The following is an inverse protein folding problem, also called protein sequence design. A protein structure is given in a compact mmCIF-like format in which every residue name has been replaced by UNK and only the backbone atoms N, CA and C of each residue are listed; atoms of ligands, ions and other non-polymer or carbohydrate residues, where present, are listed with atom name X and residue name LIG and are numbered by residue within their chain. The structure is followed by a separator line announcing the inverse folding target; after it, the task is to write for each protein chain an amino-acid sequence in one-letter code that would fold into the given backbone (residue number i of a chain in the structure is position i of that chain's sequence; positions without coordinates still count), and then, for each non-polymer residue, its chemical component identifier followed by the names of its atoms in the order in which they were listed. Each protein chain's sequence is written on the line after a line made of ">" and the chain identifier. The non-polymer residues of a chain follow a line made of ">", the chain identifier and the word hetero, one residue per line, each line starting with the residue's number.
data_IF_492591849078
#
_entry.id   IF_492591849078
#
_cell.length_a   1.000
_cell.length_b   1.000
_cell.length_c   1.000
_cell.angle_alpha   90.00
_cell.angle_beta   90.00
_cell.angle_gamma   90.00
#
_symmetry.space_group_name_H-M   'P 1'
#
loop_
_entity.id
_entity.type
_entity.pdbx_description
1 polymer ?
#
# COMPACT_ATOMS: atom_id res chain seq x y z
N UNK A 1 -8.41 9.57 -6.68
CA UNK A 1 -9.20 9.54 -5.65
C UNK A 1 -9.16 8.47 -3.99
N UNK A 2 -8.38 7.68 -4.02
CA UNK A 2 -7.87 7.12 -2.58
C UNK A 2 -7.44 7.83 -1.91
N UNK A 3 -6.87 8.97 -2.25
CA UNK A 3 -6.13 9.85 -1.22
C UNK A 3 -7.59 10.70 -0.40
N UNK A 4 -8.02 10.96 -1.27
CA UNK A 4 -9.14 12.10 -1.25
C UNK A 4 -10.12 10.95 -0.30
N UNK A 5 -10.91 9.45 -0.43
CA UNK A 5 -11.22 9.10 0.64
C UNK A 5 -10.31 8.70 1.71
N UNK A 6 -9.03 8.15 1.91
CA UNK A 6 -8.77 8.31 2.62
C UNK A 6 -8.94 9.90 4.02
N UNK A 7 -8.21 11.16 3.00
CA UNK A 7 -8.74 12.17 3.86
C UNK A 7 -9.90 12.36 4.63
N UNK A 8 -10.84 11.78 3.63
CA UNK A 8 -12.61 11.70 4.07
C UNK A 8 -12.42 11.23 5.34
N UNK A 9 -12.36 10.00 5.19
CA UNK A 9 -11.92 8.55 6.37
C UNK A 9 -11.88 8.96 7.82
N UNK A 10 -10.61 9.79 7.71
CA UNK A 10 -9.48 10.56 8.26
C UNK A 10 -10.29 11.73 9.14
N UNK A 11 -11.12 12.65 8.38
CA UNK A 11 -11.84 13.83 8.48
C UNK A 11 -13.29 13.44 9.73
N UNK A 12 -13.55 12.32 9.15
CA UNK A 12 -14.80 11.28 9.90
C UNK A 12 -14.48 10.72 11.20
N UNK A 13 -13.14 10.76 10.98
CA UNK A 13 -12.59 9.62 12.26
C UNK A 13 -12.61 10.27 13.09
N UNK A 14 -11.93 11.54 12.81
CA UNK A 14 -11.76 13.13 13.84
C UNK A 14 -12.80 13.19 14.53
N UNK A 15 -14.03 13.41 13.76
CA UNK A 15 -15.36 13.92 14.11
C UNK A 15 -16.33 12.70 15.25
N UNK A 16 -15.77 11.49 15.02
CA UNK A 16 -16.61 10.62 16.08
C UNK A 16 -16.13 9.64 16.92
N UNK A 17 -16.58 9.25 18.09
CA UNK A 17 -15.90 8.81 19.47
C UNK A 17 -16.22 7.07 19.81
N UNK A 18 -17.37 6.76 18.69
CA UNK A 18 -18.37 5.72 19.10
C UNK A 18 -18.03 4.55 18.53
N UNK A 19 -17.91 3.27 19.10
CA UNK A 19 -17.37 2.15 18.78
C UNK A 19 -18.02 1.31 17.81
N UNK A 20 -19.27 0.97 17.75
CA UNK A 20 -20.16 0.63 16.64
C UNK A 20 -20.13 1.04 15.46
N UNK A 21 -18.56 1.92 15.03
CA UNK A 21 -18.93 2.76 13.84
C UNK A 21 -17.90 1.83 13.17
N UNK A 22 -16.93 1.10 14.13
CA UNK A 22 -16.10 0.27 13.13
C UNK A 22 -16.49 -0.36 12.08
N UNK A 23 -17.53 -1.57 12.08
CA UNK A 23 -18.27 -2.21 11.06
C UNK A 23 -18.35 -1.36 9.96
N UNK A 24 -18.91 0.07 10.44
CA UNK A 24 -19.40 1.09 8.98
C UNK A 24 -18.42 1.39 8.78
N UNK A 25 -17.31 1.74 9.60
CA UNK A 25 -15.67 2.18 8.43
C UNK A 25 -15.37 1.27 7.70
N UNK A 26 -15.26 0.10 8.08
CA UNK A 26 -15.21 -1.07 7.05
C UNK A 26 -15.91 -1.45 5.89
N UNK A 27 -17.07 -1.34 6.35
CA UNK A 27 -18.39 -1.32 4.89
C UNK A 27 -17.93 -0.14 4.04
N UNK A 28 -17.60 1.34 4.48
CA UNK A 28 -17.27 2.31 3.79
C UNK A 28 -15.97 2.47 2.85
N UNK A 29 -15.22 1.65 3.68
CA UNK A 29 -13.43 1.14 3.10
C UNK A 29 -13.98 0.10 1.80
N UNK A 30 -14.46 -1.25 1.74
CA UNK A 30 -14.65 -1.86 0.79
C UNK A 30 -15.42 -1.17 -0.36
N UNK A 31 -16.81 -0.24 0.03
CA UNK A 31 -17.44 1.19 -1.26
C UNK A 31 -16.48 1.45 -2.20
N UNK A 32 -15.88 2.00 -0.79
CA UNK A 32 -14.41 2.84 -1.68
C UNK A 32 -13.53 2.14 -2.77
N UNK A 33 -13.11 0.96 -2.53
CA UNK A 33 -12.41 0.18 -3.09
C UNK A 33 -13.26 -0.39 -4.16
N UNK A 34 -14.53 -1.17 -4.28
CA UNK A 34 -14.84 -1.10 -5.15
C UNK A 34 -15.21 -0.24 -6.43
N UNK A 35 -15.54 1.07 -6.14
CA UNK A 35 -15.59 2.06 -6.91
C UNK A 35 -14.12 2.45 -7.47
N UNK A 36 -12.90 2.21 -7.03
CA UNK A 36 -11.70 2.49 -7.48
C UNK A 36 -11.06 1.76 -8.25
N UNK A 37 -11.74 0.21 -7.93
CA UNK A 37 -11.67 -0.90 -9.64
C UNK A 37 -12.94 -0.81 -10.60
N UNK A 38 -13.98 0.35 -10.26
CA UNK A 38 -14.94 0.42 -11.12
C UNK A 38 -14.02 1.36 -12.21
N UNK A 39 -13.44 2.76 -11.93
CA UNK A 39 -12.92 3.83 -12.43
C UNK A 39 -11.94 2.79 -13.33
N UNK A 40 -10.93 1.74 -12.80
CA UNK A 40 -9.70 1.46 -13.11
C UNK A 40 -10.38 0.45 -14.83
N UNK A 41 -11.28 -0.23 -14.37
CA UNK A 41 -12.45 -0.84 -15.45
C UNK A 41 -12.53 0.29 -16.40
N UNK A 42 -13.13 0.89 -16.22
CA UNK A 42 -13.21 2.28 -17.46
C UNK A 42 -12.86 2.74 -18.26
N UNK A 43 -11.00 3.00 -17.51
CA UNK A 43 -10.30 3.59 -18.05
C UNK A 43 -9.20 2.87 -18.75
N UNK A 44 -9.21 1.41 -18.73
CA UNK A 44 -8.98 0.03 -19.85
C UNK A 44 -8.82 0.66 -21.09
N UNK A 45 -10.23 1.21 -21.56
CA UNK A 45 -10.13 1.86 -22.49
C UNK A 45 -9.89 2.94 -23.12
N UNK A 46 -9.38 3.68 -22.59
CA UNK A 46 -8.85 5.02 -22.87
C UNK A 46 -7.10 5.11 -23.05
N UNK A 47 -6.83 4.01 -22.06
CA UNK A 47 -5.06 4.32 -21.92
C UNK A 47 -4.35 2.98 -22.92
N UNK A 48 -4.55 3.22 -24.32
CA UNK A 48 -3.72 2.25 -24.90
C UNK A 48 -2.01 2.29 -25.28
N UNK A 49 -1.78 3.35 -25.15
CA UNK A 49 -0.33 4.17 -25.18
C UNK A 49 0.38 4.27 -23.67
N UNK A 50 -0.47 4.10 -22.98
CA UNK A 50 -0.06 4.49 -21.28
C UNK A 50 0.43 5.67 -21.44
N UNK A 51 0.18 6.35 -20.29
CA UNK A 51 -0.14 7.89 -20.10
C UNK A 51 1.01 8.09 -19.16
N UNK A 52 2.21 8.71 -19.48
CA UNK A 52 3.64 9.35 -18.24
C UNK A 52 2.51 10.96 -17.47
N UNK A 53 2.40 10.05 -16.19
CA UNK A 53 2.14 11.29 -15.33
C UNK A 53 3.45 12.28 -14.79
N UNK A 54 3.24 13.44 -14.31
CA UNK A 54 4.48 14.26 -13.99
C UNK A 54 5.96 14.14 -14.81
N UNK A 55 5.59 14.21 -15.43
CA UNK A 55 7.18 14.54 -16.13
C UNK A 55 7.71 13.01 -16.51
N UNK A 56 7.39 11.68 -16.98
CA UNK A 56 7.46 10.32 -16.53
C UNK A 56 7.94 10.18 -15.82
N UNK A 57 7.44 10.60 -14.10
CA UNK A 57 7.96 10.06 -12.81
C UNK A 57 7.38 8.89 -12.53
N UNK A 58 5.67 8.98 -12.58
CA UNK A 58 4.70 7.39 -12.96
C UNK A 58 4.50 7.37 -14.60
N UNK A 59 4.02 5.76 -14.62
CA UNK A 59 3.64 5.64 -15.92
C UNK A 59 2.65 4.51 -15.82
N UNK A 60 1.44 5.10 -16.29
CA UNK A 60 0.28 4.36 -16.31
C UNK A 60 -0.14 3.47 -17.89
N UNK A 61 0.07 2.65 -17.23
CA UNK A 61 -0.57 1.40 -18.89
C UNK A 61 -1.21 0.41 -18.47
N UNK A 62 -2.19 -0.14 -19.48
CA UNK A 62 -3.09 -1.33 -18.93
C UNK A 62 -2.44 -2.54 -18.57
N UNK A 63 -1.46 -2.48 -17.98
CA UNK A 63 -0.46 -3.40 -17.39
C UNK A 63 -0.48 -3.21 -16.36
N UNK A 64 -0.07 -2.05 -15.32
CA UNK A 64 -0.49 -1.30 -14.14
C UNK A 64 -1.91 -1.34 -13.45
N UNK A 65 -2.59 -1.14 -14.80
CA UNK A 65 -4.55 -0.98 -13.98
C UNK A 65 -4.38 -2.21 -13.55
N UNK A 66 -4.05 -3.74 -14.39
CA UNK A 66 -4.51 -4.94 -14.15
C UNK A 66 -4.09 -5.37 -13.17
N UNK A 67 -2.86 -4.36 -12.62
CA UNK A 67 -2.33 -5.10 -11.27
C UNK A 67 -3.00 -3.87 -10.10
N UNK A 68 -3.42 -3.62 -10.20
CA UNK A 68 -4.06 -1.81 -9.39
C UNK A 68 -5.32 -2.67 -9.47
N UNK A 69 -5.65 -3.27 -10.27
CA UNK A 69 -7.41 -4.30 -9.85
C UNK A 69 -7.16 -5.32 -9.02
N UNK A 70 -5.85 -5.89 -9.56
CA UNK A 70 -5.32 -7.32 -8.53
C UNK A 70 -5.60 -6.96 -7.21
N UNK A 71 -4.49 -5.69 -6.62
CA UNK A 71 -3.85 -5.39 -5.50
C UNK A 71 -6.08 -4.80 -4.56
N UNK A 72 -6.64 -3.86 -5.12
CA UNK A 72 -8.16 -3.93 -5.07
C UNK A 72 -8.89 -4.96 -4.70
N UNK A 73 -8.94 -6.28 -5.12
CA UNK A 73 -9.56 -7.37 -5.29
C UNK A 73 -8.87 -7.99 -3.82
N UNK A 74 -8.29 -8.31 -3.87
CA UNK A 74 -7.42 -8.69 -2.69
C UNK A 74 -7.28 -8.26 -1.71
N UNK A 75 -7.17 -6.66 -1.35
CA UNK A 75 -7.34 -6.17 -0.19
C UNK A 75 -9.01 -6.49 0.12
N UNK A 76 -10.24 -6.00 -0.84
CA UNK A 76 -11.15 -6.66 -0.63
C UNK A 76 -11.63 -7.67 0.43
N UNK A 77 -10.97 -8.68 -0.30
CA UNK A 77 -10.97 -10.06 0.36
C UNK A 77 -9.92 -10.18 2.15
N UNK A 78 -9.81 -8.97 1.98
CA UNK A 78 -8.34 -8.91 3.62
C UNK A 78 -9.95 -8.42 4.32
N UNK A 79 -10.27 -7.34 4.00
CA UNK A 79 -11.25 -6.63 4.81
C UNK A 79 -12.18 -6.99 5.01
N UNK A 80 -12.87 -8.48 3.85
CA UNK A 80 -14.48 -8.93 4.31
C UNK A 80 -13.74 -10.25 5.56
N UNK A 81 -12.55 -10.67 5.14
CA UNK A 81 -12.50 -11.99 6.28
C UNK A 81 -12.56 -11.40 7.71
N UNK A 82 -11.68 -10.10 7.79
CA UNK A 82 -11.96 -9.67 9.00
C UNK A 82 -12.73 -9.19 9.40
N UNK A 83 -14.05 -8.87 8.81
CA UNK A 83 -15.59 -8.59 9.70
C UNK A 83 -16.45 -9.87 9.41
N UNK A 84 -16.28 -10.86 9.17
CA UNK A 84 -16.49 -12.54 9.31
C UNK A 84 -16.23 -13.10 10.09
N UNK A 85 -14.97 -12.85 10.56
CA UNK A 85 -14.45 -13.10 12.29
C UNK A 85 -14.49 -12.25 13.16
N UNK A 86 -14.73 -11.08 13.15
CA UNK A 86 -15.57 -10.12 13.81
C UNK A 86 -17.23 -10.64 14.54
N UNK A 87 -17.73 -11.03 13.30
CA UNK A 87 -19.05 -11.47 13.53
C UNK A 87 -19.67 -12.36 14.22
N UNK A 88 -18.69 -13.68 13.85
CA UNK A 88 -18.53 -15.08 14.46
C UNK A 88 -18.09 -14.44 15.85
N UNK A 89 -17.19 -13.95 16.56
CA UNK A 89 -17.10 -13.58 18.04
C UNK A 89 -18.02 -13.33 18.62
N UNK A 90 -18.63 -12.02 18.02
CA UNK A 90 -19.57 -11.25 18.85
C UNK A 90 -21.03 -12.50 18.71
N UNK A 91 -20.98 -13.20 17.99
CA UNK A 91 -22.49 -14.73 17.82
C UNK A 91 -21.86 -15.17 19.38
N UNK A 92 -20.51 -15.80 19.69
CA UNK A 92 -20.37 -16.69 21.03
C UNK A 92 -20.23 -15.98 22.25
N UNK A 93 -20.92 -14.98 22.68
CA UNK A 93 -20.99 -14.17 23.95
C UNK A 93 -21.02 -15.19 24.92
N UNK A 94 -19.43 -15.61 25.66
CA UNK A 94 -19.91 -15.86 27.04
C UNK A 94 -18.83 -14.69 27.92
N UNK A 95 -18.81 -14.49 28.80
CA UNK A 95 -18.16 -13.21 29.93
C UNK A 95 -16.91 -13.64 29.83
N UNK A 96 -16.08 -14.39 29.43
CA UNK A 96 -15.19 -14.67 30.11
C UNK A 96 -13.98 -14.03 28.99
N UNK A 97 -14.32 -13.80 27.77
CA UNK A 97 -13.85 -13.60 26.69
C UNK A 97 -13.17 -12.18 26.52
N UNK A 98 -14.04 -11.15 26.95
CA UNK A 98 -13.87 -9.95 27.00
C UNK A 98 -13.02 -9.07 26.66
N UNK A 99 -11.56 -9.41 27.25
CA UNK A 99 -10.42 -9.17 27.27
C UNK A 99 -9.27 -9.78 25.94
N UNK A 100 -10.13 -10.55 25.44
CA UNK A 100 -9.60 -11.04 24.24
C UNK A 100 -10.42 -10.04 23.17
N UNK A 101 -11.72 -10.01 22.55
CA UNK A 101 -12.80 -9.44 22.05
C UNK A 101 -12.42 -7.54 21.71
N UNK A 102 -12.12 -7.03 22.67
CA UNK A 102 -11.93 -5.46 22.43
C UNK A 102 -10.54 -4.96 21.86
N UNK A 103 -10.02 -6.39 21.12
CA UNK A 103 -8.80 -6.04 20.06
C UNK A 103 -9.36 -5.86 18.48
N UNK A 104 -10.60 -6.34 18.46
CA UNK A 104 -11.13 -6.88 17.24
C UNK A 104 -11.44 -5.27 16.70
N UNK A 105 -11.90 -4.51 17.73
CA UNK A 105 -12.68 -3.29 17.05
C UNK A 105 -11.93 -2.07 17.59
N UNK A 106 -10.79 -2.43 16.45
CA UNK A 106 -10.14 -0.56 16.05
C UNK A 106 -10.24 -0.17 14.88
N UNK A 107 -10.87 1.15 15.32
CA UNK A 107 -11.39 1.56 14.31
C UNK A 107 -10.27 1.95 13.23
N UNK A 108 -9.13 2.17 13.47
CA UNK A 108 -7.91 2.55 12.76
C UNK A 108 -7.56 1.02 11.69
N UNK A 109 -8.06 0.42 12.25
CA UNK A 109 -7.47 -0.85 11.06
C UNK A 109 -7.54 -0.85 9.62
N UNK A 110 -9.15 -0.57 8.82
CA UNK A 110 -9.62 -0.23 7.49
C UNK A 110 -8.65 0.95 7.41
N UNK A 111 -8.43 2.18 7.81
CA UNK A 111 -8.09 3.31 7.62
C UNK A 111 -6.36 3.20 7.39
N UNK A 112 -5.68 2.57 8.12
CA UNK A 112 -4.29 2.05 7.88
C UNK A 112 -4.17 1.18 6.65
N UNK A 113 -5.29 0.10 6.29
CA UNK A 113 -4.96 -0.95 5.13
C UNK A 113 -5.10 -0.01 3.68
N UNK A 114 -6.25 1.02 4.01
CA UNK A 114 -6.00 2.00 2.92
C UNK A 114 -4.62 3.08 2.83
N UNK A 115 -4.36 3.54 3.79
CA UNK A 115 -2.70 3.79 3.77
C UNK A 115 -2.08 3.31 2.86
N UNK A 116 -1.94 1.68 3.17
CA UNK A 116 -0.56 0.44 2.71
C UNK A 116 -1.08 0.47 1.16
N UNK A 117 -2.48 0.61 0.83
CA UNK A 117 -3.21 -0.05 -0.76
C UNK A 117 -2.57 1.58 -1.53
N UNK A 118 -2.82 2.55 -1.01
CA UNK A 118 -1.75 3.81 -1.91
C UNK A 118 -0.56 3.40 -1.89
N UNK A 119 0.35 3.21 -0.88
CA UNK A 119 1.45 3.10 -1.00
C UNK A 119 2.03 1.96 -2.62
N UNK A 120 1.30 1.00 -1.96
CA UNK A 120 1.29 -0.03 -3.27
C UNK A 120 0.91 -0.21 -4.47
N UNK A 121 -0.31 0.61 -5.04
CA UNK A 121 -0.29 1.41 -6.28
C UNK A 121 0.47 2.48 -6.70
N UNK A 122 1.13 3.52 -5.73
CA UNK A 122 2.00 4.18 -6.39
C UNK A 122 3.50 3.71 -6.27
N UNK A 123 4.07 2.60 -5.94
CA UNK A 123 4.99 1.33 -6.56
C UNK A 123 4.57 1.11 -7.88
N UNK A 124 3.64 -0.09 -8.04
CA UNK A 124 2.89 -0.47 -9.58
C UNK A 124 3.14 0.49 -10.30
N UNK A 125 2.89 1.84 -10.39
CA UNK A 125 3.33 3.00 -10.92
C UNK A 125 4.38 3.65 -11.72
N UNK A 126 4.78 3.20 -11.03
CA UNK A 126 6.64 4.04 -10.53
C UNK A 126 7.39 3.72 -11.94
N UNK A 127 7.90 4.82 -12.96
CA UNK A 127 9.46 4.57 -13.32
C UNK A 127 10.31 5.45 -13.35
N UNK A 128 10.78 6.00 -12.13
CA UNK A 128 12.25 6.21 -11.38
C UNK A 128 12.07 5.50 -10.26
N UNK A 129 13.77 5.44 -10.26
CA UNK A 129 14.20 5.41 -8.81
C UNK A 129 14.12 5.38 -7.70
N UNK A 130 13.90 6.81 -7.71
CA UNK A 130 13.39 7.55 -6.62
C UNK A 130 11.87 7.72 -6.10
N UNK A 131 11.69 7.51 -7.20
CA UNK A 131 9.42 7.31 -6.86
C UNK A 131 9.37 5.55 -5.84
N UNK A 132 10.28 4.37 -6.97
CA UNK A 132 10.42 3.13 -6.52
C UNK A 132 10.48 3.25 -4.74
N UNK A 133 11.61 4.35 -4.29
CA UNK A 133 12.02 3.85 -2.83
C UNK A 133 10.83 4.42 -2.25
N UNK A 134 10.30 5.84 -2.54
CA UNK A 134 9.43 5.97 -1.82
C UNK A 134 8.20 5.58 -1.48
N UNK A 135 7.84 5.11 -2.70
CA UNK A 135 6.47 4.23 -2.48
C UNK A 135 6.60 3.15 -1.51
N UNK A 136 7.77 2.28 -1.38
CA UNK A 136 8.23 1.27 -1.06
C UNK A 136 8.11 1.59 0.96
N UNK A 137 9.04 3.18 0.79
CA UNK A 137 8.73 3.52 2.28
C UNK A 137 7.33 4.02 2.80
N UNK A 138 6.43 4.52 2.05
CA UNK A 138 5.30 4.92 2.63
C UNK A 138 4.41 3.42 1.88
N UNK A 139 4.42 2.30 2.11
CA UNK A 139 3.84 1.52 2.16
C UNK A 139 4.32 0.71 3.18
N UNK A 140 5.40 0.61 3.31
CA UNK A 140 6.12 0.31 4.70
C UNK A 140 5.98 0.56 6.26
N UNK A 141 5.37 1.96 6.03
CA UNK A 141 4.67 2.80 7.30
C UNK A 141 3.92 2.31 7.91
N UNK A 142 2.72 1.94 6.71
CA UNK A 142 1.71 1.35 7.10
C UNK A 142 1.69 -0.01 7.76
N UNK A 143 2.82 -0.84 6.79
CA UNK A 143 2.34 -2.12 7.73
C UNK A 143 3.44 -2.13 8.95
N UNK A 144 4.11 -1.14 9.41
CA UNK A 144 5.22 -1.08 10.86
C UNK A 144 4.05 -0.70 12.19
N UNK A 145 3.05 0.07 11.34
CA UNK A 145 1.75 0.47 12.21
C UNK A 145 1.08 -0.34 12.76
N UNK A 146 0.86 -1.14 11.65
CA UNK A 146 -0.21 -2.48 11.21
C UNK A 146 0.52 -3.49 12.33
N UNK A 147 1.59 -4.05 12.11
CA UNK A 147 2.26 -4.75 13.06
C UNK A 147 2.38 -4.74 14.53
N UNK A 148 2.13 -3.19 14.68
CA UNK A 148 2.34 -3.17 16.49
C UNK A 148 0.24 -2.62 16.82
N UNK A 149 -0.60 -2.91 16.08
CA UNK A 149 -1.83 -2.83 16.01
C UNK A 149 -2.64 -3.04 17.68
N UNK A 150 -1.35 -4.29 18.17
CA UNK A 150 -2.35 -4.68 19.62
C UNK A 150 -1.02 -3.88 20.73
N UNK A 151 -1.08 -2.80 20.85
CA UNK A 151 -0.45 -2.17 21.75
C UNK A 151 -0.19 -3.10 23.04
N UNK A 152 -1.52 -3.22 23.73
CA UNK A 152 -1.63 -4.23 25.29
C UNK A 152 -0.70 -5.35 25.11
N UNK A 153 -0.30 -5.97 23.78
CA UNK A 153 0.40 -7.48 23.79
C UNK A 153 2.10 -7.32 23.97
N UNK A 154 2.93 -7.96 24.64
CA UNK A 154 4.22 -7.79 24.57
C UNK A 154 4.62 -8.54 22.85
N UNK A 155 4.23 -9.76 22.78
CA UNK A 155 4.55 -10.16 21.37
C UNK A 155 3.95 -9.22 19.71
N UNK A 156 3.05 -8.52 19.91
CA UNK A 156 3.21 -7.58 18.64
C UNK A 156 4.05 -5.87 18.90
N UNK A 157 4.38 -5.92 20.40
CA UNK A 157 5.22 -5.11 20.36
C UNK A 157 6.72 -5.27 19.78
N UNK A 158 7.03 -6.49 20.23
CA UNK A 158 8.19 -6.45 19.56
C UNK A 158 8.21 -7.28 18.30
N UNK A 159 7.46 -7.61 17.77
CA UNK A 159 7.24 -8.56 16.75
C UNK A 159 7.72 -6.94 16.04
N UNK A 160 6.11 -6.00 15.73
CA UNK A 160 6.70 -4.67 15.18
C UNK A 160 7.70 -3.93 15.01
N UNK A 161 8.65 -3.94 16.19
CA UNK A 161 9.76 -3.38 16.93
C UNK A 161 10.82 -3.81 15.71
N UNK A 162 11.17 -5.62 15.97
CA UNK A 162 11.99 -6.45 14.57
C UNK A 162 11.42 -5.66 13.27
N UNK A 163 10.37 -5.89 13.24
CA UNK A 163 10.26 -5.66 11.63
C UNK A 163 10.24 -4.09 10.98
N UNK A 164 10.35 -2.87 12.11
CA UNK A 164 10.51 -1.76 11.70
C UNK A 164 12.07 -1.95 11.57
N UNK A 165 12.97 -2.43 12.69
CA UNK A 165 14.26 -2.17 12.49
C UNK A 165 15.11 -2.92 11.46
N UNK A 166 14.34 -3.98 11.15
CA UNK A 166 14.99 -5.02 9.66
C UNK A 166 14.54 -4.25 8.53
N UNK A 167 13.48 -3.35 8.69
CA UNK A 167 12.85 -2.84 7.10
C UNK A 167 13.51 -1.45 7.32
N UNK A 168 13.83 -0.64 8.09
CA UNK A 168 14.92 0.25 8.22
C UNK A 168 16.48 -0.36 7.76
N UNK A 169 17.32 -1.02 8.18
CA UNK A 169 18.11 -1.52 7.45
C UNK A 169 17.70 -1.97 6.31
N UNK A 170 17.25 -2.82 5.74
CA UNK A 170 16.72 -2.85 4.38
C UNK A 170 16.71 -1.46 3.46
N UNK A 171 15.98 -0.89 3.78
CA UNK A 171 15.58 0.74 3.19
C UNK A 171 17.02 1.17 3.06
N UNK A 172 17.94 1.36 4.24
CA UNK A 172 19.13 1.89 3.73
C UNK A 172 20.06 1.06 2.60
N UNK A 173 19.73 -0.24 2.66
CA UNK A 173 20.75 -0.89 1.44
C UNK A 173 19.77 -0.26 0.15
N UNK A 174 19.01 -0.39 0.01
CA UNK A 174 17.86 0.12 -1.50
C UNK A 174 18.65 1.82 -1.58
N UNK A 175 18.18 2.60 -0.54
CA UNK A 175 18.92 3.58 -0.79
C UNK A 175 19.91 3.41 -1.22
N UNK A 176 21.52 2.73 -0.60
CA UNK A 176 22.44 2.90 -0.94
C UNK A 176 22.38 2.56 -2.33
N UNK A 177 22.23 1.30 -2.85
CA UNK A 177 21.79 0.79 -4.00
C UNK A 177 21.75 1.92 -5.05
N UNK A 178 20.38 2.14 -5.08
CA UNK A 178 19.82 3.39 -5.73
C UNK A 178 21.00 4.54 -6.08
N UNK A 179 21.57 4.71 -5.14
CA UNK A 179 22.42 5.71 -4.75
C UNK A 179 23.61 5.92 -5.78
N UNK A 180 24.03 4.77 -5.56
CA UNK A 180 25.80 3.68 -6.72
C UNK A 180 25.12 3.55 -7.92
N UNK A 181 24.00 3.45 -8.47
CA UNK A 181 23.46 3.32 -9.92
C UNK A 181 23.11 4.53 -10.06
N UNK A 182 23.09 5.51 -9.07
CA UNK A 182 22.63 6.84 -9.73
C UNK A 182 24.08 7.67 -10.19
N UNK A 183 24.89 7.10 -8.81
CA UNK A 183 26.38 7.57 -9.49
C UNK A 183 27.17 7.34 -10.62
N UNK A 184 26.68 6.03 -10.52
CA UNK A 184 27.60 5.94 -12.21
C UNK A 184 26.83 6.30 -13.34
N UNK A 185 25.60 6.00 -13.34
CA UNK A 185 24.67 6.08 -14.74
C UNK A 185 24.23 8.15 -14.99
N UNK A 186 24.79 8.86 -13.59
CA UNK A 186 23.81 9.62 -13.89
C UNK A 186 22.36 10.22 -14.24
N UNK A 187 21.84 9.29 -13.98
CA UNK A 187 19.97 9.25 -14.40
C UNK A 187 19.23 8.01 -13.14
N UNK A 188 18.17 9.01 -12.87
CA UNK A 188 17.09 8.34 -12.04
C UNK A 188 15.77 7.39 -12.68
N UNK A 189 16.05 7.49 -13.77
CA UNK A 189 14.87 7.52 -14.88
C UNK A 189 15.39 5.96 -15.37
N UNK A 190 14.19 5.23 -15.26
CA UNK A 190 14.03 3.85 -15.92
C UNK A 190 14.12 3.41 -17.31
N UNK A 191 13.21 4.14 -17.76
CA UNK A 191 13.91 4.05 -19.80
C UNK A 191 15.41 5.03 -19.73
N UNK A 192 15.67 6.07 -19.26
CA UNK A 192 17.27 6.08 -19.59
C UNK A 192 18.35 5.28 -18.93
N UNK A 193 18.19 4.27 -17.64
CA UNK A 193 18.76 3.56 -17.64
C UNK A 193 18.80 2.46 -18.56
N UNK A 194 17.47 1.94 -18.90
CA UNK A 194 17.27 1.11 -19.86
C UNK A 194 18.11 1.41 -21.47
N UNK A 195 18.25 2.09 -21.73
CA UNK A 195 18.40 2.69 -23.09
C UNK A 195 20.65 2.78 -22.86
N UNK A 196 20.52 3.11 -21.37
CA UNK A 196 22.26 3.14 -21.41
C UNK A 196 22.77 1.63 -21.19
N UNK A 197 22.26 1.10 -20.81
CA UNK A 197 22.50 -0.42 -20.44
C UNK A 197 22.51 -0.95 -22.10
N UNK A 198 21.48 -0.77 -22.72
CA UNK A 198 21.47 -1.66 -24.32
C UNK A 198 22.42 -0.66 -25.30
N UNK A 199 22.86 0.16 -25.04
CA UNK A 199 24.52 0.91 -25.21
C UNK A 199 25.51 0.07 -25.32
N UNK A 200 25.97 0.09 -24.03
CA UNK A 200 26.95 -0.95 -23.40
C UNK A 200 26.87 -2.21 -23.65
N UNK A 201 25.67 -2.85 -23.81
CA UNK A 201 25.75 -4.35 -24.58
C UNK A 201 26.32 -4.42 -26.12
N UNK A 202 25.85 -3.58 -26.87
CA UNK A 202 26.54 -3.28 -28.01
C UNK A 202 28.09 -3.27 -28.33
N UNK A 203 28.41 -1.93 -27.38
CA UNK A 203 29.76 -1.89 -27.44
C UNK A 203 31.17 -2.98 -26.88
N UNK A 204 30.06 -4.08 -26.60
CA UNK A 204 30.45 -5.70 -25.70
C UNK A 204 30.84 -6.79 -27.01
N UNK A 205 29.92 -6.52 -27.94
CA UNK A 205 29.94 -7.53 -29.16
C UNK A 205 30.53 -6.93 -30.07
N UNK A 206 31.11 -5.66 -29.89
CA UNK A 206 32.06 -4.99 -31.46
C UNK A 206 33.55 -5.33 -31.36
N UNK A 207 33.53 -5.95 -29.74
CA UNK A 207 34.95 -6.60 -29.68
C UNK A 207 35.03 -8.22 -29.49
#
# INVERSE_FOLDING_TARGET
>A
MIIISILSLLLSNAVNVRRDISILYNRIAILILVYCILNDISSLTVVTKGIGLHGGLLLITNITQIFHIFLFIVSILILTLTNLVLNKFVYYNTKIINKMGEQFKIIEYPLILLFIITGAIFLMSTNDLVSIFLAIELQSYGLYILSTIYRNSELSTTGGLMYFLLGGLSSCFILLGTGLIYANSGSTSLDGLYIITSISDISSTDL
#
